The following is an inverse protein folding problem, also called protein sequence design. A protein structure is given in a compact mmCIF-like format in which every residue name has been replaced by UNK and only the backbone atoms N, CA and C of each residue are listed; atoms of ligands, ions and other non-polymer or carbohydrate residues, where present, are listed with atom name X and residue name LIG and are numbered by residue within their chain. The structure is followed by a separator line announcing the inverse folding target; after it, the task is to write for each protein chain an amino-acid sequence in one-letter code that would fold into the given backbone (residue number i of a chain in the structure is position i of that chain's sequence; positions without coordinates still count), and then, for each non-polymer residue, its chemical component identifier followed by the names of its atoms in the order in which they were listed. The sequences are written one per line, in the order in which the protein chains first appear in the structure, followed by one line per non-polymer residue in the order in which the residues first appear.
data_IF_686407449480
#
_entry.id   IF_686407449480
#
_cell.length_a   1.000
_cell.length_b   1.000
_cell.length_c   1.000
_cell.angle_alpha   90.00
_cell.angle_beta   90.00
_cell.angle_gamma   90.00
#
_symmetry.space_group_name_H-M   'P 1'
#
loop_
_entity.id
_entity.type
_entity.pdbx_description
1 polymer ?
#
# COMPACT_ATOMS: atom_id res chain seq x y z
N UNK A 1 -6.84 -38.60 -32.37
CA UNK A 1 -6.15 -39.68 -32.38
C UNK A 1 -5.69 -39.45 -31.19
N UNK A 2 -5.62 -40.43 -30.57
CA UNK A 2 -5.36 -40.72 -29.29
C UNK A 2 -3.49 -40.47 -28.53
N UNK A 3 -3.72 -40.05 -27.16
CA UNK A 3 -2.73 -40.74 -26.07
C UNK A 3 -1.55 -39.69 -26.30
N UNK A 4 -0.84 -39.40 -24.57
CA UNK A 4 -0.61 -40.80 -23.83
C UNK A 4 -0.56 -39.83 -22.65
N UNK A 5 -0.80 -40.24 -21.42
CA UNK A 5 -0.58 -40.07 -19.97
C UNK A 5 0.27 -41.11 -19.40
N UNK A 6 1.57 -39.99 -18.90
CA UNK A 6 2.61 -40.13 -17.96
C UNK A 6 2.53 -39.69 -17.07
N UNK A 7 2.03 -40.77 -15.87
CA UNK A 7 2.10 -40.61 -14.15
C UNK A 7 3.36 -41.29 -14.48
N UNK A 8 4.59 -40.15 -13.07
CA UNK A 8 5.48 -41.14 -12.32
C UNK A 8 5.26 -40.53 -10.85
N UNK A 9 4.77 -40.81 -10.40
CA UNK A 9 4.84 -41.57 -8.87
C UNK A 9 6.43 -41.97 -8.54
N UNK A 10 7.33 -41.39 -7.28
CA UNK A 10 8.42 -41.70 -6.67
C UNK A 10 8.25 -41.44 -5.17
N UNK A 11 7.46 -42.59 -4.54
CA UNK A 11 7.70 -42.64 -2.99
C UNK A 11 9.14 -42.82 -2.15
N UNK A 12 9.37 -42.22 -1.14
CA UNK A 12 10.84 -42.79 -0.38
C UNK A 12 10.77 -42.12 0.67
N UNK A 13 10.41 -41.86 1.65
CA UNK A 13 10.68 -42.96 2.99
C UNK A 13 11.92 -42.96 3.15
N UNK A 14 11.75 -42.28 5.13
CA UNK A 14 12.59 -43.01 6.09
C UNK A 14 13.64 -41.82 6.65
N UNK A 15 14.13 -40.99 7.70
CA UNK A 15 14.40 -41.35 8.91
C UNK A 15 13.96 -40.64 10.06
N UNK A 16 13.86 -41.41 11.38
CA UNK A 16 13.52 -40.50 12.45
C UNK A 16 14.83 -40.83 13.08
N UNK A 17 15.08 -39.89 13.78
CA UNK A 17 16.45 -39.63 15.04
C UNK A 17 15.95 -38.87 16.29
N UNK A 18 15.71 -39.54 17.56
CA UNK A 18 15.42 -39.13 18.48
C UNK A 18 17.02 -39.15 19.70
N UNK A 19 17.14 -38.13 19.75
CA UNK A 19 18.52 -38.53 21.33
C UNK A 19 18.26 -37.03 22.01
N UNK A 20 17.61 -37.20 23.29
CA UNK A 20 18.05 -37.28 24.61
C UNK A 20 18.40 -35.68 25.26
N UNK A 21 17.03 -36.25 26.14
CA UNK A 21 17.77 -35.45 27.34
C UNK A 21 19.26 -35.50 28.04
N UNK A 22 19.51 -34.07 28.96
CA UNK A 22 19.90 -34.38 29.73
C UNK A 22 20.16 -32.85 31.13
N UNK A 23 19.40 -33.58 32.43
CA UNK A 23 19.35 -32.74 33.62
C UNK A 23 20.62 -32.42 34.16
N UNK A 24 20.15 -30.99 34.93
CA UNK A 24 20.46 -30.77 36.39
C UNK A 24 22.12 -30.14 36.72
N UNK A 25 22.01 -28.69 37.03
CA UNK A 25 22.42 -28.54 38.72
C UNK A 25 22.36 -27.38 38.72
N UNK A 26 21.81 -26.81 40.24
CA UNK A 26 21.43 -26.17 41.46
C UNK A 26 22.76 -25.53 41.43
N UNK A 27 22.79 -23.89 41.05
CA UNK A 27 23.90 -23.53 42.65
C UNK A 27 23.07 -22.12 42.77
N UNK A 28 22.68 -21.96 43.85
CA UNK A 28 22.26 -20.35 44.21
C UNK A 28 23.11 -19.52 44.45
N UNK A 29 23.49 -17.92 43.48
CA UNK A 29 23.90 -16.62 44.80
C UNK A 29 23.46 -16.15 44.31
N UNK A 30 22.33 -15.20 45.69
CA UNK A 30 22.26 -13.74 46.02
C UNK A 30 22.90 -13.07 45.99
N UNK A 31 23.15 -12.32 44.73
CA UNK A 31 23.80 -10.47 45.00
C UNK A 31 22.52 -9.88 44.54
N UNK A 32 22.51 -8.78 45.26
CA UNK A 32 21.65 -7.29 45.11
C UNK A 32 22.42 -6.62 44.05
N UNK A 33 21.66 -6.94 43.03
CA UNK A 33 22.26 -5.46 42.05
C UNK A 33 20.99 -4.84 42.11
N UNK A 34 21.33 -3.58 42.20
CA UNK A 34 20.52 -2.55 41.88
C UNK A 34 19.79 -2.27 40.58
N UNK A 35 18.23 -2.66 40.24
CA UNK A 35 17.83 -2.22 39.39
C UNK A 35 17.78 -1.03 38.36
N UNK A 36 18.69 -0.64 38.21
CA UNK A 36 18.66 1.02 36.83
C UNK A 36 17.59 0.38 35.85
N UNK A 37 16.32 0.93 35.84
CA UNK A 37 15.56 0.56 35.12
C UNK A 37 15.39 2.30 33.99
N UNK A 38 16.74 1.85 33.14
CA UNK A 38 16.73 2.47 31.76
C UNK A 38 15.78 2.03 31.37
N UNK A 39 14.81 2.42 31.01
CA UNK A 39 13.45 2.78 29.67
C UNK A 39 14.18 3.20 28.46
N UNK A 40 14.78 2.18 27.72
CA UNK A 40 15.16 2.83 26.54
C UNK A 40 14.22 2.67 25.83
N UNK A 41 13.25 3.27 25.60
CA UNK A 41 11.63 3.50 24.68
C UNK A 41 12.72 2.92 23.37
N UNK A 42 12.59 1.70 22.88
CA UNK A 42 12.54 1.76 21.56
C UNK A 42 11.95 2.42 20.54
N UNK A 43 13.18 3.14 20.22
CA UNK A 43 12.59 4.19 18.75
C UNK A 43 11.56 3.06 17.62
N UNK A 44 10.38 2.70 17.90
CA UNK A 44 9.56 2.05 16.75
C UNK A 44 9.89 2.88 15.62
N UNK A 45 10.73 3.33 14.71
CA UNK A 45 11.11 3.76 13.57
C UNK A 45 9.43 3.65 12.64
N UNK A 46 8.46 3.71 12.74
CA UNK A 46 7.23 3.81 12.10
C UNK A 46 7.89 4.45 10.82
N UNK A 47 8.11 3.59 9.83
CA UNK A 47 8.54 3.29 8.66
C UNK A 47 7.72 3.95 7.47
N UNK A 48 7.18 5.14 7.61
CA UNK A 48 6.39 5.94 6.60
C UNK A 48 4.58 5.14 7.18
N UNK A 49 4.38 4.27 8.14
CA UNK A 49 3.08 4.00 8.04
C UNK A 49 1.71 4.84 8.69
N UNK A 50 2.05 5.68 9.25
CA UNK A 50 1.11 6.48 9.64
C UNK A 50 1.24 8.10 8.65
N UNK A 51 0.09 8.15 7.97
CA UNK A 51 -1.17 9.46 7.71
C UNK A 51 0.10 10.78 7.84
N UNK A 52 0.64 11.90 7.36
CA UNK A 52 1.14 12.72 7.58
C UNK A 52 0.20 13.79 6.64
N UNK A 53 -0.39 14.52 6.92
CA UNK A 53 -1.26 15.71 6.01
C UNK A 53 0.07 16.70 5.99
N UNK A 54 -0.27 16.89 4.38
CA UNK A 54 0.84 17.42 3.75
C UNK A 54 -0.28 18.66 2.91
N UNK A 55 -1.26 18.32 2.50
CA UNK A 55 -2.52 19.05 1.55
C UNK A 55 -3.52 18.51 1.69
N UNK A 56 -4.66 19.31 0.74
CA UNK A 56 -5.93 18.92 0.68
C UNK A 56 -6.16 18.88 -0.86
N UNK A 57 -6.96 18.15 -1.41
CA UNK A 57 -7.71 17.46 -2.62
C UNK A 57 -8.99 17.91 -2.74
N UNK A 58 -9.62 18.35 -3.38
CA UNK A 58 -11.10 18.42 -4.18
C UNK A 58 -11.26 17.81 -4.95
N UNK A 59 -12.22 16.65 -4.89
CA UNK A 59 -12.71 16.63 -6.49
C UNK A 59 -13.94 17.25 -7.34
N UNK A 60 -13.83 17.66 -7.66
CA UNK A 60 -14.47 18.51 -9.00
C UNK A 60 -15.33 17.61 -9.67
N UNK A 61 -16.53 17.96 -10.01
CA UNK A 61 -17.46 17.39 -11.26
C UNK A 61 -16.29 17.85 -12.83
N UNK A 62 -16.93 17.53 -13.74
CA UNK A 62 -17.03 17.23 -14.97
C UNK A 62 -16.53 19.14 -15.43
N UNK A 63 -17.46 19.85 -14.99
CA UNK A 63 -17.49 20.81 -15.16
C UNK A 63 -16.28 21.77 -14.85
N UNK A 64 -15.61 21.13 -13.57
CA UNK A 64 -15.47 21.76 -12.66
C UNK A 64 -15.45 22.95 -11.60
N UNK A 65 -16.85 22.82 -11.67
CA UNK A 65 -17.85 23.88 -10.35
C UNK A 65 -17.96 23.11 -9.02
N UNK A 66 -18.57 22.30 -9.24
CA UNK A 66 -19.20 21.12 -8.30
C UNK A 66 -17.92 20.65 -7.73
N UNK A 67 -17.82 20.94 -6.31
CA UNK A 67 -17.09 20.57 -5.08
C UNK A 67 -17.82 18.63 -5.34
N UNK A 68 -17.56 17.58 -5.28
CA UNK A 68 -18.00 16.11 -4.86
C UNK A 68 -17.14 15.86 -3.64
N UNK A 69 -16.24 15.87 -3.01
CA UNK A 69 -15.72 15.40 -1.88
C UNK A 69 -14.28 16.11 -1.99
N UNK A 70 -14.07 16.31 -0.64
CA UNK A 70 -12.94 16.81 -0.35
C UNK A 70 -11.55 15.77 0.79
N UNK A 71 -10.64 15.83 0.39
CA UNK A 71 -9.65 14.80 1.55
C UNK A 71 -8.48 15.62 1.90
N UNK A 72 -7.81 14.80 2.91
CA UNK A 72 -6.40 15.31 3.29
C UNK A 72 -5.55 14.81 2.30
N UNK A 73 -4.36 14.75 1.75
CA UNK A 73 -3.55 13.79 1.09
C UNK A 73 -2.09 14.12 1.80
N UNK A 74 -1.84 13.26 1.94
CA UNK A 74 -0.21 13.00 1.97
C UNK A 74 0.46 12.76 -0.04
N UNK A 75 1.88 13.38 0.06
CA UNK A 75 2.32 13.37 -1.17
C UNK A 75 3.79 12.47 -1.43
N UNK A 76 3.71 12.14 -2.47
CA UNK A 76 4.55 11.35 -2.85
C UNK A 76 5.13 11.90 -4.48
N UNK A 77 6.19 12.92 -4.05
CA UNK A 77 7.05 13.32 -4.67
C UNK A 77 8.64 13.20 -5.25
N UNK A 78 9.11 12.27 -4.23
CA UNK A 78 10.52 11.14 -4.57
C UNK A 78 10.24 10.35 -5.85
N UNK A 79 11.18 9.56 -6.08
CA UNK A 79 11.31 8.18 -6.79
C UNK A 79 10.94 7.24 -5.02
N UNK A 80 11.72 7.18 -4.33
CA UNK A 80 11.79 6.62 -3.19
C UNK A 80 9.92 6.92 -2.29
N UNK A 81 9.57 7.86 -2.34
CA UNK A 81 8.26 8.43 -2.03
C UNK A 81 7.36 7.21 -2.86
N UNK A 82 7.39 7.56 -4.27
CA UNK A 82 6.70 6.73 -5.49
C UNK A 82 6.47 5.41 -5.12
N UNK A 83 7.96 5.20 -5.24
CA UNK A 83 8.28 3.50 -4.49
C UNK A 83 7.48 3.26 -3.51
N UNK A 84 7.55 3.78 -1.97
CA UNK A 84 7.23 3.07 -1.07
C UNK A 84 5.83 3.20 -0.91
N UNK A 85 5.02 4.28 -1.25
CA UNK A 85 3.74 4.58 -1.32
C UNK A 85 2.65 4.21 0.26
N UNK A 86 1.73 3.81 -0.19
CA UNK A 86 1.25 2.90 0.98
C UNK A 86 1.49 1.80 1.44
N UNK A 87 2.57 0.82 1.03
CA UNK A 87 2.92 -0.26 1.30
C UNK A 87 3.19 -0.59 3.07
N UNK A 88 2.63 -1.45 3.77
CA UNK A 88 2.90 -1.62 4.86
C UNK A 88 1.72 -1.07 5.82
N UNK A 89 1.05 -0.05 5.12
CA UNK A 89 -0.27 0.23 5.50
C UNK A 89 -1.40 -0.31 6.18
N UNK A 90 -1.89 -0.26 7.52
CA UNK A 90 -3.18 -1.37 7.67
C UNK A 90 -4.10 -0.56 7.78
N UNK A 91 -4.74 0.61 7.70
CA UNK A 91 -5.71 1.02 7.39
C UNK A 91 -5.43 2.56 6.84
N UNK A 92 -6.15 3.45 6.40
CA UNK A 92 -6.54 4.51 5.84
C UNK A 92 -8.06 5.03 6.31
N UNK A 93 -8.40 6.32 6.56
CA UNK A 93 -9.68 6.74 6.79
C UNK A 93 -10.19 7.56 5.27
N UNK A 94 -11.62 7.49 5.09
CA UNK A 94 -12.38 7.88 4.13
C UNK A 94 -11.98 9.13 3.18
N UNK A 95 -11.28 10.13 4.58
CA UNK A 95 -10.93 11.21 4.18
C UNK A 95 -9.52 11.85 3.85
N UNK A 96 -8.85 10.79 3.69
CA UNK A 96 -7.22 10.86 3.44
C UNK A 96 -6.90 9.90 1.92
N UNK A 97 -5.88 10.22 1.47
CA UNK A 97 -5.26 9.96 0.14
C UNK A 97 -3.77 10.00 -0.12
N UNK A 98 -3.12 9.60 -0.91
CA UNK A 98 -1.85 9.37 -1.39
C UNK A 98 -1.52 10.27 -2.57
N UNK A 99 -1.12 11.39 -3.14
CA UNK A 99 -1.31 11.87 -4.40
C UNK A 99 0.37 11.55 -5.11
N UNK A 100 0.99 11.21 -5.91
CA UNK A 100 1.84 10.77 -6.56
C UNK A 100 1.94 11.59 -7.78
N UNK A 101 3.18 12.56 -7.58
CA UNK A 101 3.48 13.97 -8.45
C UNK A 101 4.78 13.43 -9.18
N UNK A 102 4.59 12.97 -10.59
CA UNK A 102 5.23 12.89 -11.73
C UNK A 102 5.94 13.73 -12.23
N UNK A 103 7.49 13.70 -12.54
CA UNK A 103 7.48 15.17 -13.39
C UNK A 103 7.20 15.59 -14.64
N UNK A 104 7.02 14.00 -15.58
CA UNK A 104 6.42 13.68 -17.01
C UNK A 104 5.01 13.23 -17.07
N UNK A 105 3.91 13.38 -18.02
CA UNK A 105 3.04 13.25 -18.65
C UNK A 105 3.42 11.34 -19.56
N UNK A 106 3.27 10.49 -18.68
CA UNK A 106 3.29 9.01 -19.62
C UNK A 106 2.02 8.07 -18.87
N UNK A 107 2.36 6.84 -19.82
CA UNK A 107 1.41 5.84 -19.38
C UNK A 107 2.24 5.41 -17.98
N UNK A 108 1.54 5.31 -16.81
CA UNK A 108 1.32 5.01 -15.52
C UNK A 108 0.88 3.72 -15.24
N UNK A 109 1.80 2.79 -14.65
CA UNK A 109 1.54 1.40 -13.77
C UNK A 109 1.70 1.11 -12.19
N UNK A 110 0.77 0.47 -11.87
CA UNK A 110 0.80 0.80 -10.44
C UNK A 110 0.35 -0.95 -10.09
N UNK A 111 0.95 -1.52 -8.70
CA UNK A 111 0.86 -2.78 -8.29
C UNK A 111 0.00 -2.68 -6.76
N UNK A 112 -0.07 -3.45 -5.84
CA UNK A 112 -0.29 -3.63 -4.63
C UNK A 112 0.29 -4.58 -4.00
N UNK A 113 1.64 -4.72 -4.41
CA UNK A 113 2.85 -5.23 -3.76
C UNK A 113 2.59 -4.96 -2.05
N UNK A 114 3.32 -5.61 -1.24
CA UNK A 114 3.35 -5.02 0.07
C UNK A 114 1.97 -4.16 0.56
N UNK A 115 0.86 -3.46 0.12
CA UNK A 115 -0.21 -2.97 0.10
C UNK A 115 -1.21 -3.80 1.01
N UNK A 116 -2.07 -3.21 2.07
CA UNK A 116 -2.58 -4.39 2.91
C UNK A 116 -4.16 -4.05 2.43
N UNK A 117 -4.66 -2.46 2.74
CA UNK A 117 -5.95 -2.14 2.22
C UNK A 117 -6.04 -2.15 0.54
N UNK A 118 -7.16 -2.68 0.55
CA UNK A 118 -7.69 -2.33 -0.96
C UNK A 118 -8.08 -0.73 -1.11
N UNK A 119 -7.55 -0.69 -2.64
CA UNK A 119 -7.69 1.04 -3.08
C UNK A 119 -8.11 1.14 -4.28
N UNK A 120 -8.59 2.15 -4.77
CA UNK A 120 -9.20 2.69 -5.90
C UNK A 120 -7.97 3.51 -5.95
N UNK A 121 -7.39 3.34 -7.52
CA UNK A 121 -6.21 3.82 -8.24
C UNK A 121 -6.68 4.86 -8.84
N UNK A 122 -6.74 6.32 -8.87
CA UNK A 122 -7.05 6.84 -9.90
C UNK A 122 -5.99 7.95 -11.02
N UNK A 123 -5.98 7.21 -12.08
CA UNK A 123 -5.19 8.64 -12.92
C UNK A 123 -5.57 9.62 -13.77
N UNK A 124 -4.29 10.55 -13.76
CA UNK A 124 -5.05 11.89 -13.69
C UNK A 124 -3.81 12.86 -14.45
N UNK A 125 -4.36 13.41 -15.80
CA UNK A 125 -3.50 13.79 -16.38
C UNK A 125 -2.94 15.51 -16.32
N UNK A 126 -2.03 16.04 -16.76
CA UNK A 126 -1.44 17.46 -16.48
C UNK A 126 -2.47 18.52 -16.11
N UNK A 127 -3.77 18.49 -17.15
CA UNK A 127 -5.06 19.45 -17.13
C UNK A 127 -5.57 18.76 -15.87
N UNK A 128 -4.96 18.12 -14.70
CA UNK A 128 -6.12 17.65 -13.83
C UNK A 128 -7.62 17.11 -13.70
N UNK A 129 -7.36 16.52 -15.22
CA UNK A 129 -8.78 15.49 -15.50
C UNK A 129 -8.14 14.22 -15.11
N UNK A 130 -8.85 13.04 -14.47
CA UNK A 130 -9.54 12.04 -14.72
C UNK A 130 -9.12 11.15 -15.63
N UNK A 131 -8.46 10.72 -16.03
CA UNK A 131 -8.65 9.31 -17.19
C UNK A 131 -9.00 8.45 -17.35
N UNK A 132 -8.39 7.44 -15.99
CA UNK A 132 -8.66 6.07 -15.85
C UNK A 132 -8.47 5.79 -14.20
N UNK A 133 -9.47 4.92 -13.72
CA UNK A 133 -9.66 4.54 -12.49
C UNK A 133 -9.51 2.95 -12.46
N UNK A 134 -8.55 2.38 -11.86
CA UNK A 134 -8.29 0.78 -11.31
C UNK A 134 -9.14 0.91 -10.18
N UNK A 135 -10.67 0.45 -9.72
CA UNK A 135 -10.96 0.44 -8.60
C UNK A 135 -10.70 -0.68 -8.19
N UNK A 136 -10.94 -1.34 -6.39
CA UNK A 136 -11.05 -2.15 -6.02
C UNK A 136 -9.80 -2.94 -6.46
N UNK A 137 -8.86 -2.23 -6.45
CA UNK A 137 -7.33 -2.83 -6.30
C UNK A 137 -7.34 -4.17 -5.12
N UNK A 138 -6.87 -5.52 -5.77
CA UNK A 138 -6.84 -6.59 -4.76
C UNK A 138 -5.36 -6.23 -3.84
N UNK A 139 -5.40 -6.65 -2.40
CA UNK A 139 -4.49 -6.21 -1.11
C UNK A 139 -3.27 -7.29 -2.37
N UNK A 140 -2.02 -6.85 -1.89
CA UNK A 140 -0.67 -7.93 -2.16
C UNK A 140 -1.12 -8.58 -3.21
N UNK A 141 -1.83 -7.93 -4.64
CA UNK A 141 -0.98 -8.26 -5.39
C UNK A 141 -0.33 -8.00 -6.42
N UNK A 142 0.71 -8.67 -6.95
CA UNK A 142 1.72 -7.57 -8.53
C UNK A 142 0.88 -8.02 -9.40
N UNK A 143 -0.65 -8.33 -9.47
CA UNK A 143 -0.85 -7.76 -11.15
C UNK A 143 -0.59 -6.37 -11.29
N UNK A 144 -0.32 -6.13 -12.78
CA UNK A 144 -0.12 -4.89 -13.10
C UNK A 144 -1.64 -4.04 -13.34
N UNK A 145 -1.09 -2.75 -13.11
CA UNK A 145 -2.70 -1.73 -12.80
C UNK A 145 -2.63 -0.82 -13.68
N UNK A 146 -2.81 -1.12 -14.81
CA UNK A 146 -2.05 0.52 -15.88
C UNK A 146 -3.64 1.53 -16.00
N UNK A 147 -3.03 2.45 -16.48
CA UNK A 147 -3.52 3.55 -16.78
C UNK A 147 -4.23 3.44 -17.94
N UNK A 148 -3.60 3.08 -18.66
CA UNK A 148 -3.93 2.75 -20.74
C UNK A 148 -4.19 4.48 -21.01
N UNK A 149 -3.79 5.51 -20.45
CA UNK A 149 -3.82 6.58 -20.57
C UNK A 149 -2.69 7.92 -20.24
N UNK A 150 -2.28 8.65 -20.73
CA UNK A 150 -1.09 9.42 -19.97
C UNK A 150 -1.52 9.69 -18.51
N UNK A 151 -0.71 9.95 -18.03
CA UNK A 151 -1.00 10.08 -16.43
C UNK A 151 0.04 10.82 -16.29
N UNK A 152 -0.03 12.47 -15.19
CA UNK A 152 0.76 13.07 -14.66
C UNK A 152 0.85 13.23 -12.95
N UNK A 153 -0.47 12.33 -12.44
CA UNK A 153 -0.60 12.26 -11.07
C UNK A 153 -1.30 10.75 -11.12
N UNK A 154 -1.17 10.43 -9.53
CA UNK A 154 -1.76 9.15 -9.92
C UNK A 154 -2.31 9.58 -7.58
N UNK A 155 -3.63 9.40 -8.07
CA UNK A 155 -4.33 9.11 -6.88
C UNK A 155 -4.48 8.00 -6.14
N UNK A 156 -4.39 7.75 -5.03
CA UNK A 156 -4.53 6.18 -4.48
C UNK A 156 -5.69 6.60 -2.75
N UNK A 157 -6.89 5.89 -3.01
CA UNK A 157 -7.98 6.32 -2.17
C UNK A 157 -8.24 4.83 -1.15
N UNK A 158 -9.01 4.74 -0.20
CA UNK A 158 -10.07 3.22 0.11
C UNK A 158 -10.67 2.43 -1.39
N UNK A 159 -10.81 1.44 -1.47
CA UNK A 159 -11.51 0.91 -2.83
C UNK A 159 -12.98 1.01 -2.19
N UNK A 160 -13.42 0.99 -3.11
CA UNK A 160 -14.59 1.87 -3.16
C UNK A 160 -15.64 2.98 -3.02
N UNK A 161 -13.95 3.92 -3.04
CA UNK A 161 -14.02 5.47 -3.07
C UNK A 161 -15.38 6.14 -3.88
N UNK A 162 -14.35 5.82 -5.01
CA UNK A 162 -15.02 5.99 -6.35
C UNK A 162 -16.11 6.22 -6.82
N UNK A 163 -16.96 4.98 -6.05
CA UNK A 163 -18.77 4.59 -5.93
C UNK A 163 -19.09 4.92 -4.95
N UNK A 164 -18.48 5.12 -3.94
CA UNK A 164 -19.36 5.89 -2.46
C UNK A 164 -19.70 7.47 -3.27
N UNK A 165 -18.52 8.12 -3.46
CA UNK A 165 -18.45 9.61 -3.73
C UNK A 165 -19.03 10.18 -5.40
N UNK A 166 -19.52 9.01 -5.98
CA UNK A 166 -19.56 9.16 -7.78
C UNK A 166 -18.16 9.60 -8.21
N UNK A 167 -17.09 9.77 -8.03
CA UNK A 167 -16.32 9.75 -8.76
C UNK A 167 -16.21 9.31 -10.07
N UNK A 168 -15.72 9.86 -11.41
CA UNK A 168 -15.73 8.91 -12.40
C UNK A 168 -14.91 9.71 -13.57
N UNK A 169 -14.57 9.16 -14.60
CA UNK A 169 -13.86 9.58 -15.95
C UNK A 169 -14.05 10.74 -16.56
N UNK A 170 -13.38 11.79 -16.62
CA UNK A 170 -13.21 13.18 -16.96
C UNK A 170 -14.03 14.31 -15.97
N UNK A 171 -14.27 13.80 -14.65
CA UNK A 171 -13.93 14.99 -13.08
C UNK A 171 -12.69 15.03 -13.08
N UNK A 172 -12.33 16.44 -12.49
CA UNK A 172 -11.55 16.92 -12.38
C UNK A 172 -10.92 17.00 -10.68
N UNK A 173 -9.73 16.98 -10.62
CA UNK A 173 -8.90 17.64 -9.27
C UNK A 173 -8.67 18.93 -8.83
N UNK A 174 -8.69 19.16 -8.27
CA UNK A 174 -7.88 20.72 -7.30
C UNK A 174 -7.30 20.04 -5.81
N UNK A 175 -5.83 20.57 -5.92
CA UNK A 175 -5.12 20.67 -4.72
C UNK A 175 -4.62 21.35 -4.61
N UNK A 176 -4.05 21.75 -2.76
CA UNK A 176 -3.40 22.62 -2.16
C UNK A 176 -2.33 22.12 -1.25
N UNK A 177 -0.73 22.87 -1.28
CA UNK A 177 0.07 21.55 0.03
C UNK A 177 -0.13 23.05 0.78
#
# INVERSE_FOLDING_TARGET
MQLHLKCILIASLYAAGCHQSNTSNTANTTDTVTAITTTEAATVTSNGTTFKKQGTLAFLGKSGADTLRKIDIQLAQTDEQRADGLMYRKSMTDDQGMLFIFPDLEERAFWMKNTYISLDIIYIADNMEIVSIQKYATPLSEESLPSYKKAKYVLEVNGGFCDKYHIAYGDKIAYQQ
#
